data_IF_673800549389
#
_entry.id   IF_673800549389
#
_cell.length_a   1.000
_cell.length_b   1.000
_cell.length_c   1.000
_cell.angle_alpha   90.00
_cell.angle_beta   90.00
_cell.angle_gamma   90.00
#
_symmetry.space_group_name_H-M   'P 1'
#
loop_
_entity.id
_entity.type
_entity.pdbx_description
1 polymer ?
#
# COMPACT_ATOMS: atom_id res chain seq x y z
N UNK A 1 -13.22 15.87 -20.15
CA UNK A 1 -12.82 16.59 -19.29
C UNK A 1 -11.18 15.94 -18.77
N UNK A 2 -10.20 16.63 -18.72
CA UNK A 2 -9.03 16.70 -18.58
C UNK A 2 -8.13 16.21 -17.27
N UNK A 3 -7.49 15.18 -16.86
CA UNK A 3 -7.32 14.82 -15.93
C UNK A 3 -6.08 16.06 -15.00
N UNK A 4 -5.61 16.56 -15.92
CA UNK A 4 -4.75 17.59 -15.62
C UNK A 4 -5.76 18.98 -14.48
N UNK A 5 -6.42 19.15 -15.02
CA UNK A 5 -7.30 20.08 -14.08
C UNK A 5 -8.12 19.55 -13.00
N UNK A 6 -8.29 18.02 -13.24
CA UNK A 6 -8.99 17.53 -11.98
C UNK A 6 -8.15 17.30 -10.62
N UNK A 7 -6.48 17.08 -11.31
CA UNK A 7 -5.06 16.50 -9.78
C UNK A 7 -5.33 18.42 -9.33
N UNK A 8 -5.52 18.94 -10.26
CA UNK A 8 -4.92 20.30 -9.21
C UNK A 8 -6.15 21.21 -8.73
N UNK A 9 -7.47 20.52 -8.36
CA UNK A 9 -8.35 20.75 -7.50
C UNK A 9 -7.72 20.54 -6.24
N UNK A 10 -7.73 21.69 -5.24
CA UNK A 10 -8.07 21.52 -3.75
C UNK A 10 -8.96 20.42 -3.41
N UNK A 11 -8.63 19.40 -2.54
CA UNK A 11 -9.74 18.74 -1.72
C UNK A 11 -10.25 19.30 -0.51
N UNK A 12 -11.83 19.16 -0.69
CA UNK A 12 -12.41 19.57 0.57
C UNK A 12 -12.34 18.52 1.39
N UNK A 13 -12.69 17.39 0.81
CA UNK A 13 -13.13 16.39 1.60
C UNK A 13 -12.74 15.86 3.40
N UNK A 14 -11.19 16.54 3.72
CA UNK A 14 -10.88 16.28 5.11
C UNK A 14 -12.54 17.37 5.77
N UNK A 15 -12.02 18.92 5.20
CA UNK A 15 -13.08 19.63 5.89
C UNK A 15 -14.20 19.39 6.07
N UNK A 16 -14.59 18.77 4.96
CA UNK A 16 -16.28 18.20 4.46
C UNK A 16 -16.49 17.49 5.96
N UNK A 17 -15.72 15.92 6.45
CA UNK A 17 -16.16 15.37 7.28
C UNK A 17 -16.55 15.80 8.87
N UNK A 18 -15.81 17.42 8.98
CA UNK A 18 -15.56 17.74 10.39
C UNK A 18 -16.43 19.07 10.19
N UNK A 19 -16.69 19.40 8.86
CA UNK A 19 -17.49 20.98 8.87
C UNK A 19 -19.09 20.34 9.07
N UNK A 20 -19.14 18.97 8.30
CA UNK A 20 -20.95 18.88 7.79
C UNK A 20 -21.54 18.67 9.49
N UNK A 21 -22.70 19.30 9.83
CA UNK A 21 -23.38 20.00 10.48
C UNK A 21 -24.37 18.92 10.15
N UNK A 22 -25.26 17.74 11.00
CA UNK A 22 -26.51 16.95 10.54
C UNK A 22 -27.52 17.54 10.76
N UNK A 23 -27.69 18.75 12.26
CA UNK A 23 -28.68 19.10 12.15
C UNK A 23 -28.87 20.55 11.03
N UNK A 24 -28.15 20.58 10.48
CA UNK A 24 -28.32 21.85 9.20
C UNK A 24 -28.48 21.51 8.05
N UNK A 25 -27.49 20.44 7.79
CA UNK A 25 -27.02 19.90 6.18
C UNK A 25 -27.56 18.46 6.05
N UNK A 26 -28.13 18.23 4.65
CA UNK A 26 -28.50 17.09 3.90
C UNK A 26 -27.28 16.80 3.43
N UNK A 27 -26.90 15.44 3.92
CA UNK A 27 -25.37 14.80 3.65
C UNK A 27 -25.35 15.03 1.84
N UNK A 28 -26.04 14.75 0.95
CA UNK A 28 -26.08 14.88 -0.33
C UNK A 28 -26.11 16.42 -1.07
N UNK A 29 -26.77 17.12 -0.51
CA UNK A 29 -26.67 18.26 -0.74
C UNK A 29 -25.25 19.06 -0.69
N UNK A 30 -24.52 18.73 0.99
CA UNK A 30 -23.76 19.17 1.78
C UNK A 30 -22.37 18.55 0.71
N UNK A 31 -22.44 17.41 0.00
CA UNK A 31 -21.27 16.70 -0.73
C UNK A 31 -21.48 17.66 -2.57
N UNK A 32 -22.56 17.93 -2.60
CA UNK A 32 -22.95 18.68 -4.07
C UNK A 32 -22.23 20.02 -3.81
N UNK A 33 -22.24 20.59 -2.69
CA UNK A 33 -22.05 21.89 -2.79
C UNK A 33 -20.55 22.03 -2.44
N UNK A 34 -19.67 20.68 -2.57
CA UNK A 34 -17.95 20.79 -2.33
C UNK A 34 -18.05 19.92 -3.83
N UNK A 35 -19.15 19.91 -5.11
CA UNK A 35 -18.78 19.68 -6.50
C UNK A 35 -18.60 17.81 -6.35
N UNK A 36 -19.26 17.35 -5.25
CA UNK A 36 -19.41 16.01 -5.84
C UNK A 36 -20.75 15.70 -6.79
N UNK A 37 -21.18 14.42 -7.21
CA UNK A 37 -22.45 14.35 -8.30
C UNK A 37 -22.88 15.19 -8.96
N UNK A 38 -21.69 16.22 -9.13
CA UNK A 38 -22.45 17.23 -10.29
C UNK A 38 -21.94 17.32 -11.21
N UNK A 39 -22.41 18.00 -12.67
CA UNK A 39 -21.85 17.69 -13.71
C UNK A 39 -20.07 18.40 -14.13
N UNK A 40 -19.55 17.40 -14.51
CA UNK A 40 -17.89 17.80 -14.57
C UNK A 40 -17.47 18.16 -12.78
N UNK A 41 -17.83 17.02 -12.04
CA UNK A 41 -17.76 17.40 -10.76
C UNK A 41 -17.12 15.89 -10.27
N UNK A 42 -16.45 15.23 -9.13
CA UNK A 42 -15.97 14.37 -8.65
C UNK A 42 -16.91 13.55 -8.38
N UNK A 43 -17.22 12.29 -8.66
CA UNK A 43 -17.86 10.65 -7.95
C UNK A 43 -18.53 10.83 -6.80
N UNK A 44 -19.73 10.79 -6.89
CA UNK A 44 -20.66 11.05 -5.63
C UNK A 44 -19.64 9.66 -4.38
N UNK A 45 -19.76 9.83 -3.58
CA UNK A 45 -19.35 8.66 -2.53
C UNK A 45 -20.57 8.33 -1.93
N UNK A 46 -20.32 7.27 -1.93
CA UNK A 46 -21.28 6.33 -0.99
C UNK A 46 -22.15 6.97 -0.10
N UNK A 47 -23.17 7.62 0.57
CA UNK A 47 -23.66 8.24 2.10
C UNK A 47 -23.68 6.67 2.25
N UNK A 48 -23.49 7.03 3.61
CA UNK A 48 -23.79 5.46 5.19
C UNK A 48 -25.08 5.81 5.22
N UNK A 49 -26.08 4.24 5.25
CA UNK A 49 -27.28 4.90 5.65
C UNK A 49 -27.44 4.76 7.06
N UNK A 50 -26.67 3.91 8.00
CA UNK A 50 -26.46 4.53 8.98
C UNK A 50 -24.96 4.13 9.94
N UNK A 51 -25.15 4.44 10.85
CA UNK A 51 -23.85 4.22 11.74
C UNK A 51 -23.83 2.32 11.77
N UNK A 52 -24.94 2.13 11.95
CA UNK A 52 -25.15 0.82 12.61
C UNK A 52 -24.38 -0.40 11.20
N UNK A 53 -24.85 0.32 9.66
CA UNK A 53 -24.77 -0.71 8.93
C UNK A 53 -23.28 -0.42 8.51
N UNK A 54 -22.70 0.67 8.94
CA UNK A 54 -21.31 0.46 8.65
C UNK A 54 -20.41 -0.40 9.61
N UNK A 55 -20.92 -0.03 10.89
CA UNK A 55 -19.92 -0.97 11.71
C UNK A 55 -20.39 -2.27 11.60
N UNK A 56 -21.50 -2.75 11.34
CA UNK A 56 -21.45 -4.41 10.97
C UNK A 56 -20.85 -4.39 9.58
N UNK A 57 -20.41 -3.75 8.55
CA UNK A 57 -19.41 -4.12 7.66
C UNK A 57 -18.26 -3.84 8.13
N UNK A 58 -17.89 -2.76 9.01
CA UNK A 58 -16.44 -3.06 9.31
C UNK A 58 -16.01 -4.37 10.31
N UNK A 59 -16.49 -4.54 10.73
CA UNK A 59 -17.19 -6.27 11.62
C UNK A 59 -16.47 -7.37 11.01
N UNK A 60 -17.50 -7.03 10.05
CA UNK A 60 -17.53 -8.35 8.80
C UNK A 60 -16.60 -8.87 8.06
N UNK A 61 -15.60 -7.37 7.71
CA UNK A 61 -14.62 -7.45 7.00
C UNK A 61 -13.34 -7.76 7.89
N UNK A 62 -13.17 -7.13 9.08
CA UNK A 62 -12.21 -7.43 10.60
C UNK A 62 -12.01 -8.95 10.44
N UNK A 63 -13.25 -9.50 10.83
CA UNK A 63 -13.63 -10.71 11.43
C UNK A 63 -12.88 -11.33 10.12
N UNK A 64 -13.19 -11.27 9.18
CA UNK A 64 -12.56 -11.70 7.48
C UNK A 64 -11.27 -12.07 7.62
N UNK A 65 -10.36 -10.70 7.56
CA UNK A 65 -9.01 -10.13 7.63
C UNK A 65 -8.43 -11.44 8.77
N UNK A 66 -8.89 -11.46 10.66
CA UNK A 66 -8.50 -12.04 11.72
C UNK A 66 -8.43 -13.62 11.38
N UNK A 67 -9.32 -14.10 10.75
CA UNK A 67 -9.63 -15.69 10.28
C UNK A 67 -8.72 -16.14 9.00
N UNK A 68 -8.60 -15.15 8.30
CA UNK A 68 -7.33 -15.46 6.88
C UNK A 68 -6.24 -15.23 7.76
N UNK A 69 -5.73 -14.56 8.40
CA UNK A 69 -4.47 -13.93 9.33
C UNK A 69 -4.46 -15.85 10.13
N UNK A 70 -5.19 -16.22 10.80
CA UNK A 70 -4.62 -16.75 11.97
C UNK A 70 -4.86 -18.26 10.77
N UNK A 71 -5.14 -18.33 9.83
CA UNK A 71 -5.22 -19.66 8.79
C UNK A 71 -3.98 -19.88 8.06
N UNK A 72 -3.57 -18.28 7.68
CA UNK A 72 -2.14 -18.10 6.98
C UNK A 72 -0.86 -18.68 8.16
N UNK A 73 -0.90 -17.84 9.30
CA UNK A 73 -0.03 -18.28 10.63
C UNK A 73 0.33 -19.33 10.77
N UNK A 74 -0.80 -20.49 11.27
CA UNK A 74 -0.65 -21.61 11.27
C UNK A 74 -0.12 -22.43 9.98
N UNK A 75 -0.15 -22.15 8.95
CA UNK A 75 -0.04 -22.35 7.60
C UNK A 75 1.75 -22.50 7.50
N UNK A 76 2.00 -20.98 7.82
CA UNK A 76 3.44 -19.99 7.82
C UNK A 76 4.27 -21.26 8.50
N UNK A 77 3.85 -21.58 10.27
CA UNK A 77 4.35 -22.07 11.23
C UNK A 77 4.90 -23.93 10.93
N UNK A 78 3.53 -24.29 10.00
CA UNK A 78 4.21 -25.47 10.04
C UNK A 78 4.91 -25.94 9.13
N UNK A 79 4.87 -25.10 7.86
CA UNK A 79 5.42 -25.00 6.65
C UNK A 79 6.95 -24.61 6.05
N UNK A 80 7.34 -23.21 7.12
CA UNK A 80 8.16 -22.46 6.38
C UNK A 80 9.06 -22.82 5.10
N UNK A 81 10.05 -23.97 5.57
CA UNK A 81 10.86 -24.49 5.08
C UNK A 81 10.28 -24.92 3.48
N UNK A 82 9.47 -25.40 3.72
CA UNK A 82 8.33 -25.63 2.35
C UNK A 82 8.00 -24.79 1.62
N UNK A 83 7.66 -24.00 1.80
CA UNK A 83 7.48 -22.67 0.78
C UNK A 83 8.57 -22.26 0.29
N UNK A 84 9.41 -21.71 1.34
CA UNK A 84 10.23 -21.21 0.50
C UNK A 84 11.19 -22.01 -0.76
N UNK A 85 11.57 -23.85 -0.10
CA UNK A 85 11.42 -24.30 -1.52
C UNK A 85 10.93 -24.45 -2.59
N UNK A 86 9.55 -24.79 -2.75
CA UNK A 86 8.68 -25.19 -3.71
C UNK A 86 8.12 -23.69 -4.50
N UNK A 87 8.00 -22.72 -3.75
CA UNK A 87 8.05 -21.07 -4.45
C UNK A 87 9.42 -20.81 -5.63
N UNK A 88 10.77 -20.93 -4.99
CA UNK A 88 12.06 -20.81 -5.35
C UNK A 88 12.02 -21.56 -6.59
N UNK A 89 11.70 -23.05 -6.47
CA UNK A 89 11.97 -23.78 -7.47
C UNK A 89 10.81 -23.60 -8.70
N UNK A 90 9.41 -22.95 -8.67
CA UNK A 90 8.81 -23.25 -9.34
C UNK A 90 8.91 -21.47 -10.46
N UNK A 91 8.70 -22.40 -11.82
CA UNK A 91 8.79 -21.46 -12.92
C UNK A 91 7.86 -20.47 -13.14
N UNK A 92 8.41 -19.15 -13.62
CA UNK A 92 7.22 -18.20 -13.78
C UNK A 92 6.01 -18.14 -13.80
N UNK A 93 5.82 -19.17 -15.58
CA UNK A 93 4.47 -18.99 -15.65
C UNK A 93 3.57 -19.81 -14.82
N UNK A 94 4.37 -21.01 -14.17
CA UNK A 94 3.56 -21.60 -13.09
C UNK A 94 3.21 -21.20 -11.85
N UNK A 95 4.48 -19.90 -11.50
CA UNK A 95 4.01 -18.95 -10.10
C UNK A 95 3.08 -17.81 -11.03
N UNK A 96 2.61 -17.56 -11.79
CA UNK A 96 1.67 -16.31 -12.53
C UNK A 96 0.32 -17.06 -12.28
N UNK A 97 0.62 -18.49 -13.27
CA UNK A 97 -0.92 -18.79 -13.09
C UNK A 97 -1.65 -19.67 -11.72
N UNK A 98 -0.56 -19.65 -11.00
CA UNK A 98 -1.09 -20.04 -9.16
C UNK A 98 -1.14 -18.56 -8.53
N UNK A 99 -0.81 -17.91 -8.98
CA UNK A 99 -1.21 -16.44 -8.40
C UNK A 99 -2.22 -16.10 -9.16
N UNK A 100 -3.01 -16.24 -9.94
CA UNK A 100 -4.02 -15.93 -10.58
C UNK A 100 -5.36 -17.00 -10.24
N UNK A 101 -5.05 -18.23 -9.74
CA UNK A 101 -6.31 -18.59 -9.72
C UNK A 101 -6.57 -18.56 -8.06
N UNK A 102 -5.50 -18.42 -7.30
CA UNK A 102 -5.07 -17.96 -5.77
C UNK A 102 -6.27 -16.30 -6.08
N UNK A 103 -5.90 -15.76 -6.56
CA UNK A 103 -6.55 -14.28 -7.07
C UNK A 103 -8.33 -14.42 -7.32
N UNK A 104 -8.58 -15.66 -8.29
CA UNK A 104 -9.47 -15.33 -8.78
C UNK A 104 -9.91 -14.87 -10.01
N UNK A 105 -8.67 -14.46 -10.47
CA UNK A 105 -8.72 -13.89 -12.22
C UNK A 105 -7.06 -13.74 -11.98
N UNK A 106 -7.31 -12.72 -13.41
CA UNK A 106 -6.23 -11.88 -13.88
C UNK A 106 -5.22 -11.02 -12.38
N UNK A 107 -4.01 -11.09 -12.19
CA UNK A 107 -3.33 -9.91 -11.15
C UNK A 107 -3.28 -8.69 -12.61
N UNK A 108 -3.21 -7.46 -11.74
CA UNK A 108 -2.56 -6.76 -12.28
C UNK A 108 -1.00 -6.98 -12.91
N UNK A 109 -0.46 -7.07 -14.24
CA UNK A 109 0.07 -7.68 -15.00
C UNK A 109 1.56 -6.57 -14.66
N UNK A 110 1.71 -5.09 -14.62
CA UNK A 110 2.45 -4.54 -14.48
C UNK A 110 2.84 -4.17 -12.83
N UNK A 111 4.26 -3.86 -12.74
CA UNK A 111 4.31 -2.99 -11.95
C UNK A 111 4.19 -1.53 -11.48
N UNK A 112 3.50 -1.25 -10.34
CA UNK A 112 2.84 0.21 -10.30
C UNK A 112 1.94 0.48 -11.42
N UNK A 113 0.94 -0.71 -11.45
CA UNK A 113 -0.39 -0.60 -12.52
C UNK A 113 -0.96 1.02 -12.42
N UNK A 114 -1.24 1.19 -10.80
CA UNK A 114 -1.78 2.69 -10.94
C UNK A 114 -0.91 3.70 -11.41
N UNK A 115 0.25 3.50 -11.56
CA UNK A 115 0.95 4.34 -12.66
C UNK A 115 0.58 3.90 -14.20
N UNK A 116 1.26 3.14 -14.53
CA UNK A 116 0.34 2.71 -15.85
C UNK A 116 -1.10 3.27 -15.91
N UNK A 117 -2.05 3.23 -14.96
CA UNK A 117 -3.27 3.40 -15.53
C UNK A 117 -3.80 4.79 -15.71
N UNK A 118 -2.68 5.93 -14.71
CA UNK A 118 -2.69 7.05 -15.06
C UNK A 118 -2.47 7.88 -15.75
N UNK A 119 -0.94 7.34 -16.68
CA UNK A 119 -0.05 7.40 -17.73
C UNK A 119 -0.91 7.19 -19.06
N UNK A 120 -1.90 6.03 -18.99
CA UNK A 120 -2.90 6.26 -19.90
C UNK A 120 -3.56 7.26 -20.39
N UNK A 121 -4.15 8.13 -19.40
CA UNK A 121 -4.92 9.33 -19.30
C UNK A 121 -4.14 10.86 -19.87
N UNK A 122 -2.84 10.60 -19.67
CA UNK A 122 -1.95 12.09 -20.35
C UNK A 122 -1.84 11.79 -21.45
N UNK A 123 -2.50 12.80 -21.76
CA UNK A 123 -2.21 13.34 -23.74
C UNK A 123 -0.61 13.75 -23.58
N UNK A 124 -0.19 13.18 -24.96
CA UNK A 124 1.19 13.30 -25.59
C UNK A 124 1.93 12.98 -24.80
N UNK A 125 1.96 12.06 -23.66
CA UNK A 125 3.56 11.58 -23.01
C UNK A 125 3.20 9.93 -23.85
N UNK A 126 4.98 10.27 -24.78
CA UNK A 126 5.65 8.99 -25.32
C UNK A 126 6.19 8.01 -24.82
N UNK A 127 5.95 7.23 -24.30
CA UNK A 127 6.84 6.11 -23.46
C UNK A 127 6.96 5.39 -24.51
N UNK A 128 8.22 5.76 -25.04
CA UNK A 128 8.81 4.34 -25.84
C UNK A 128 8.26 4.73 -27.10
N UNK A 129 7.53 5.79 -27.78
CA UNK A 129 7.86 6.08 -28.87
C UNK A 129 5.97 5.96 -29.33
N UNK A 130 4.83 5.44 -28.00
CA UNK A 130 4.11 5.13 -28.44
C UNK A 130 2.83 6.19 -27.97
N UNK A 131 2.34 6.61 -28.42
CA UNK A 131 1.00 7.41 -28.94
C UNK A 131 -0.27 7.00 -28.26
N UNK A 132 -0.23 6.89 -26.81
CA UNK A 132 -1.54 6.69 -25.69
C UNK A 132 -2.26 7.57 -26.06
N UNK A 133 -3.71 7.41 -26.40
CA UNK A 133 -4.76 8.05 -26.43
C UNK A 133 -5.48 7.92 -24.90
N UNK A 134 -5.79 9.12 -24.72
CA UNK A 134 -6.52 9.19 -23.02
C UNK A 134 -7.82 8.44 -23.09
N UNK A 135 -8.20 7.44 -22.04
CA UNK A 135 -9.55 6.54 -21.90
C UNK A 135 -10.23 7.30 -21.57
N UNK A 136 -10.21 8.61 -21.32
CA UNK A 136 -11.27 9.19 -20.24
C UNK A 136 -11.14 8.38 -18.65
N UNK A 137 -11.76 9.22 -17.32
CA UNK A 137 -11.72 8.98 -16.08
C UNK A 137 -13.05 7.80 -16.08
N UNK A 138 -13.85 7.42 -16.89
CA UNK A 138 -14.26 5.96 -16.68
C UNK A 138 -13.53 4.85 -16.82
N UNK A 139 -12.26 5.05 -17.79
CA UNK A 139 -11.38 4.12 -17.31
C UNK A 139 -10.89 3.62 -16.22
N UNK A 140 -10.38 5.21 -15.72
CA UNK A 140 -9.55 4.29 -14.34
C UNK A 140 -10.65 4.20 -12.94
N UNK A 141 -12.09 4.39 -12.98
CA UNK A 141 -13.14 3.74 -12.30
C UNK A 141 -13.56 2.59 -12.66
N UNK A 142 -13.53 2.20 -13.71
CA UNK A 142 -12.96 0.58 -13.96
C UNK A 142 -12.11 -0.07 -13.34
N UNK A 143 -10.87 0.61 -13.38
CA UNK A 143 -9.74 0.21 -12.87
C UNK A 143 -9.58 0.46 -11.43
N UNK A 144 -10.16 0.29 -10.52
CA UNK A 144 -10.01 0.61 -9.04
C UNK A 144 -9.11 -0.43 -8.42
N UNK A 145 -9.08 -1.76 -8.30
CA UNK A 145 -7.77 -2.56 -8.06
C UNK A 145 -6.55 -2.23 -8.33
N UNK A 146 -6.02 -1.61 -9.24
CA UNK A 146 -4.85 -1.15 -9.72
C UNK A 146 -4.68 0.15 -8.80
N UNK A 147 -5.66 0.72 -8.44
CA UNK A 147 -5.22 2.03 -7.30
C UNK A 147 -5.27 1.56 -5.70
N UNK A 148 -6.18 0.47 -5.44
CA UNK A 148 -6.07 0.03 -4.01
C UNK A 148 -4.87 -0.56 -3.54
N UNK A 149 -4.19 -1.41 -4.58
CA UNK A 149 -3.29 -2.51 -4.22
C UNK A 149 -1.92 -2.52 -4.99
N UNK A 150 -1.50 -1.18 -5.36
CA UNK A 150 -0.45 -0.97 -6.33
C UNK A 150 0.76 -2.31 -6.67
N UNK A 151 0.89 -2.59 -5.11
CA UNK A 151 2.13 -3.14 -5.31
C UNK A 151 1.79 -4.88 -5.38
N UNK A 152 0.56 -5.20 -6.10
CA UNK A 152 -0.18 -6.47 -5.86
C UNK A 152 -0.53 -6.79 -7.16
N UNK A 153 0.89 -7.32 -8.17
CA UNK A 153 0.84 -7.40 -9.52
C UNK A 153 1.54 -8.63 -9.93
N UNK A 154 1.52 -9.34 -11.02
CA UNK A 154 1.77 -10.28 -11.51
C UNK A 154 3.63 -10.42 -12.14
N UNK A 155 3.94 -9.09 -12.23
CA UNK A 155 5.72 -8.81 -12.84
C UNK A 155 6.32 -9.27 -11.63
N UNK A 156 6.13 -8.76 -10.91
CA UNK A 156 7.03 -8.57 -9.43
C UNK A 156 7.10 -9.93 -8.66
N UNK A 157 5.59 -10.45 -8.26
CA UNK A 157 5.30 -11.51 -7.74
C UNK A 157 5.54 -12.77 -8.22
N UNK A 158 5.85 -12.89 -9.74
CA UNK A 158 6.06 -14.16 -10.42
C UNK A 158 7.63 -14.38 -10.82
N UNK A 159 7.81 -12.92 -11.51
CA UNK A 159 9.55 -12.91 -11.99
C UNK A 159 10.77 -12.43 -10.70
N UNK A 160 10.24 -11.92 -9.38
CA UNK A 160 11.36 -12.45 -8.55
C UNK A 160 10.54 -12.93 -7.19
N UNK A 161 10.63 -14.35 -7.15
CA UNK A 161 10.12 -15.16 -6.22
C UNK A 161 10.09 -14.72 -4.81
N UNK A 162 11.44 -13.92 -4.05
CA UNK A 162 11.67 -13.34 -3.28
C UNK A 162 10.69 -12.65 -2.87
N UNK A 163 9.85 -11.56 -3.47
CA UNK A 163 8.79 -10.54 -3.28
C UNK A 163 7.48 -11.30 -2.89
N UNK A 164 7.06 -12.55 -3.52
CA UNK A 164 6.13 -13.31 -2.50
C UNK A 164 5.96 -13.96 -1.73
N UNK A 165 7.31 -14.09 -1.01
CA UNK A 165 7.56 -14.93 0.35
C UNK A 165 8.29 -13.62 1.21
N UNK A 166 8.42 -12.35 1.01
CA UNK A 166 8.46 -11.58 1.99
C UNK A 166 6.97 -10.89 1.99
N UNK A 167 6.22 -10.82 0.98
CA UNK A 167 4.91 -10.50 1.27
C UNK A 167 4.23 -11.64 1.83
N UNK A 168 4.00 -12.45 2.18
CA UNK A 168 3.62 -13.55 3.11
C UNK A 168 4.03 -13.90 4.36
N UNK A 169 5.43 -13.50 4.12
CA UNK A 169 5.89 -13.71 5.23
C UNK A 169 5.89 -12.86 6.79
N UNK A 170 5.62 -11.48 5.79
CA UNK A 170 5.50 -10.15 6.86
C UNK A 170 4.29 -10.39 7.13
N UNK A 171 2.91 -11.05 6.50
CA UNK A 171 1.75 -10.60 6.37
C UNK A 171 1.45 -12.07 8.14
N UNK A 172 1.83 -13.33 7.74
CA UNK A 172 1.39 -14.22 8.23
C UNK A 172 2.49 -14.17 9.98
N UNK A 173 3.47 -13.31 9.96
CA UNK A 173 4.38 -12.93 10.98
C UNK A 173 3.69 -12.17 11.99
N UNK A 174 3.57 -11.06 11.40
CA UNK A 174 2.18 -9.65 12.08
C UNK A 174 1.11 -9.41 12.18
N UNK A 175 0.78 -9.19 13.21
CA UNK A 175 -0.91 -8.83 13.07
C UNK A 175 -1.09 -7.54 12.12
N UNK A 176 -2.21 -7.87 11.58
CA UNK A 176 -2.87 -6.87 10.40
C UNK A 176 -2.97 -5.57 10.75
N UNK A 177 -2.94 -5.17 12.39
CA UNK A 177 -2.87 -3.74 12.92
C UNK A 177 -1.57 -3.01 12.14
N UNK A 178 -0.80 -4.02 12.12
CA UNK A 178 0.40 -3.32 11.61
C UNK A 178 0.75 -2.31 10.06
N UNK A 179 -0.17 -2.95 9.20
CA UNK A 179 0.11 -2.99 8.31
C UNK A 179 -1.46 -1.60 7.78
N UNK A 180 -2.45 -1.43 8.44
CA UNK A 180 -3.27 -0.28 8.14
C UNK A 180 -2.43 1.12 7.34
N UNK A 181 -1.80 1.33 8.14
CA UNK A 181 -0.89 3.05 7.41
C UNK A 181 -0.72 2.61 6.14
N UNK A 182 0.23 1.50 6.10
CA UNK A 182 1.00 0.93 4.65
C UNK A 182 -0.35 1.16 3.52
N UNK A 183 -0.91 0.22 4.04
CA UNK A 183 -2.43 0.14 3.08
C UNK A 183 -3.02 1.16 2.67
N UNK A 184 -3.06 2.38 3.32
CA UNK A 184 -4.28 3.47 3.29
C UNK A 184 -2.70 4.49 2.50
N UNK A 185 -1.72 4.04 3.08
CA UNK A 185 -1.13 4.84 1.75
C UNK A 185 -0.60 4.10 0.62
N UNK A 186 -0.79 3.41 -0.02
CA UNK A 186 -0.87 2.22 -0.84
C UNK A 186 -1.31 2.80 -2.03
N UNK A 187 -3.10 3.07 -1.23
CA UNK A 187 -4.20 3.40 -1.82
C UNK A 187 -4.09 5.41 -1.76
N UNK A 188 -2.88 6.01 -1.86
CA UNK A 188 -3.10 7.27 -1.87
C UNK A 188 -3.30 7.86 -3.29
N UNK A 189 -2.45 7.28 -4.34
CA UNK A 189 -2.59 7.70 -5.81
C UNK A 189 -4.70 7.76 -5.81
N UNK A 190 -5.68 6.49 -5.82
CA UNK A 190 -6.29 6.22 -6.12
C UNK A 190 -7.36 7.17 -5.57
N UNK A 191 -6.98 7.30 -4.34
CA UNK A 191 -7.68 8.16 -3.13
C UNK A 191 -7.56 10.34 -3.75
N UNK A 192 -6.57 10.12 -4.08
CA UNK A 192 -6.14 11.55 -4.72
C UNK A 192 -7.24 11.70 -6.22
N UNK A 193 -6.84 10.65 -6.81
CA UNK A 193 -7.69 10.91 -7.76
C UNK A 193 -9.10 10.41 -7.99
N UNK A 194 -9.94 10.35 -6.65
CA UNK A 194 -11.46 9.82 -6.20
C UNK A 194 -11.52 8.60 -7.22
N UNK A 195 -10.57 7.75 -7.62
CA UNK A 195 -10.83 6.23 -8.26
C UNK A 195 -11.34 5.62 -7.50
N UNK A 196 -10.71 5.79 -6.02
CA UNK A 196 -11.37 4.93 -4.63
C UNK A 196 -12.11 6.48 -3.40
N UNK A 197 -13.22 5.36 -3.47
CA UNK A 197 -14.35 6.72 -2.72
C UNK A 197 -14.48 5.46 -1.42
N UNK A 198 -14.08 5.94 -0.46
CA UNK A 198 -14.99 5.06 0.85
C UNK A 198 -16.73 6.04 1.53
N UNK A 199 -17.43 5.08 1.68
CA UNK A 199 -18.22 5.78 2.36
C UNK A 199 -18.40 6.93 3.12
N UNK A 200 -18.94 8.18 3.20
CA UNK A 200 -19.28 9.26 3.49
C UNK A 200 -20.03 8.73 4.65
N UNK A 201 -19.27 8.97 6.05
CA UNK A 201 -20.32 9.10 7.38
C UNK A 201 -19.55 10.10 8.05
N UNK A 202 -19.78 11.34 8.22
CA UNK A 202 -19.49 12.07 9.00
C UNK A 202 -20.02 12.05 10.61
N UNK A 203 -18.65 12.93 11.73
CA UNK A 203 -19.00 12.88 12.81
C UNK A 203 -18.27 11.42 13.63
N UNK A 204 -17.98 10.61 13.05
CA UNK A 204 -17.30 9.15 13.65
C UNK A 204 -16.00 8.91 12.55
N UNK A 205 -15.16 8.11 13.44
CA UNK A 205 -13.91 7.50 13.13
C UNK A 205 -13.77 6.16 13.18
N UNK A 206 -12.76 5.57 12.81
CA UNK A 206 -12.46 4.80 12.88
C UNK A 206 -11.17 4.36 13.71
N UNK A 207 -10.98 3.30 14.17
CA UNK A 207 -9.56 2.83 14.98
C UNK A 207 -9.48 1.82 14.65
N UNK A 208 -7.82 1.03 14.55
CA UNK A 208 -7.79 -0.30 14.64
C UNK A 208 -6.92 -0.63 15.70
N UNK A 209 -7.42 -1.93 16.10
CA UNK A 209 -6.82 -2.57 17.25
C UNK A 209 -5.79 -3.89 17.76
N UNK A 210 -5.16 -4.43 18.06
CA UNK A 210 -5.08 -5.64 18.04
C UNK A 210 -5.25 -6.20 18.95
N UNK A 211 -6.51 -6.13 19.75
CA UNK A 211 -7.26 -7.06 20.66
C UNK A 211 -8.21 -7.78 20.32
N UNK A 212 -8.42 -8.63 21.02
CA UNK A 212 -9.61 -9.62 20.47
C UNK A 212 -10.74 -9.62 20.27
N UNK A 213 -11.41 -8.33 20.82
CA UNK A 213 -12.74 -8.15 20.71
C UNK A 213 -13.44 -7.59 19.11
N UNK A 214 -12.09 -6.58 18.74
CA UNK A 214 -12.60 -6.20 17.57
C UNK A 214 -11.35 -5.50 16.76
N UNK A 215 -11.51 -5.85 15.55
CA UNK A 215 -9.88 -5.56 14.62
C UNK A 215 -9.88 -4.09 14.18
N UNK A 216 -11.71 -3.29 14.12
CA UNK A 216 -11.45 -1.77 14.06
C UNK A 216 -12.74 -1.75 14.57
N UNK A 217 -12.76 -0.43 14.79
CA UNK A 217 -14.01 0.08 15.98
C UNK A 217 -14.44 1.28 15.40
N UNK A 218 -15.96 1.93 15.36
CA UNK A 218 -16.66 2.69 14.71
C UNK A 218 -16.82 3.31 16.03
N UNK A 219 -16.14 4.91 15.71
CA UNK A 219 -16.30 5.91 17.11
C UNK A 219 -17.41 7.05 17.06
N UNK A 220 -18.34 7.27 17.33
CA UNK A 220 -18.77 8.14 17.71
C UNK A 220 -18.05 9.74 18.16
N UNK A 221 -18.19 10.88 17.78
CA UNK A 221 -17.37 12.40 17.54
C UNK A 221 -18.20 13.20 18.46
N UNK A 222 -19.04 13.05 19.55
CA UNK A 222 -19.71 13.55 20.86
C UNK A 222 -18.97 15.01 21.06
N UNK A 223 -19.96 15.61 21.25
CA UNK A 223 -19.54 17.04 21.84
C UNK A 223 -18.68 17.12 22.93
N UNK A 224 -18.51 16.58 23.69
CA UNK A 224 -18.00 16.04 25.12
C UNK A 224 -16.46 15.60 24.89
N UNK A 225 -16.20 14.78 23.67
CA UNK A 225 -14.80 13.94 23.33
C UNK A 225 -14.56 14.42 22.18
N UNK A 226 -15.35 15.29 21.55
CA UNK A 226 -14.76 16.00 19.71
C UNK A 226 -13.57 16.30 19.87
N UNK A 227 -12.71 17.11 21.14
CA UNK A 227 -11.49 17.52 21.25
C UNK A 227 -10.13 15.71 21.14
N UNK A 228 -10.67 15.33 22.31
CA UNK A 228 -9.54 13.96 22.05
C UNK A 228 -9.82 13.21 21.17
N UNK A 229 -11.09 12.96 20.47
CA UNK A 229 -11.27 12.32 19.31
C UNK A 229 -10.29 12.91 18.23
N UNK A 230 -10.50 13.97 18.40
CA UNK A 230 -10.07 14.76 16.90
C UNK A 230 -8.54 14.60 17.29
N UNK A 231 -7.61 14.76 18.59
CA UNK A 231 -6.98 14.88 18.44
C UNK A 231 -6.00 13.01 18.30
N UNK A 232 -6.99 12.43 18.25
CA UNK A 232 -6.43 10.89 17.63
C UNK A 232 -6.36 10.83 15.97
N UNK A 233 -7.23 11.74 15.49
CA UNK A 233 -7.22 11.83 13.71
C UNK A 233 -5.89 12.54 13.27
N UNK A 234 -5.42 13.69 14.21
CA UNK A 234 -4.68 14.44 13.92
C UNK A 234 -3.18 13.65 14.07
N UNK A 235 -3.35 13.07 15.19
CA UNK A 235 -1.96 12.25 15.97
C UNK A 235 -1.97 10.30 15.05
N UNK A 236 -2.65 10.93 13.52
CA UNK A 236 -2.56 9.54 12.40
C UNK A 236 -2.87 8.31 13.52
N UNK A 237 -3.93 8.18 14.89
CA UNK A 237 -4.52 6.84 15.71
C UNK A 237 -5.64 6.40 14.83
N UNK A 238 -6.36 7.49 14.57
CA UNK A 238 -7.54 7.21 13.67
C UNK A 238 -7.55 7.59 12.34
N UNK A 239 -8.53 7.43 11.49
CA UNK A 239 -9.01 7.71 10.37
C UNK A 239 -10.17 7.60 10.07
N UNK A 240 -11.09 8.27 8.94
CA UNK A 240 -12.35 8.45 8.37
C UNK A 240 -13.01 7.17 8.36
N UNK A 241 -14.35 6.95 8.29
CA UNK A 241 -14.54 5.69 7.87
C UNK A 241 -15.04 5.58 6.74
N UNK A 242 -14.86 6.27 5.69
CA UNK A 242 -14.36 5.63 4.50
C UNK A 242 -12.95 5.32 3.87
N UNK A 243 -11.92 5.82 4.58
CA UNK A 243 -10.58 5.51 4.69
C UNK A 243 -10.64 4.31 5.27
N UNK A 244 -11.17 3.54 6.21
CA UNK A 244 -11.02 2.79 6.77
C UNK A 244 -11.38 1.65 6.08
N UNK A 245 -12.79 1.62 6.04
CA UNK A 245 -13.70 1.14 4.79
C UNK A 245 -12.44 0.17 3.44
N UNK A 246 -12.13 1.72 2.71
CA UNK A 246 -11.02 1.00 1.93
C UNK A 246 -9.40 0.78 2.54
N UNK A 247 -9.28 0.30 3.81
CA UNK A 247 -7.77 -0.57 3.88
C UNK A 247 -8.60 -1.94 4.11
N UNK A 248 -9.79 -2.07 5.09
CA UNK A 248 -10.40 -3.35 5.40
C UNK A 248 -10.40 -4.09 4.34
N UNK A 249 -11.55 -3.41 2.53
CA UNK A 249 -11.43 -4.20 2.10
C UNK A 249 -10.44 -4.43 1.18
N UNK A 250 -9.12 -3.86 0.79
CA UNK A 250 -8.01 -3.96 0.39
C UNK A 250 -7.06 -5.29 1.42
N UNK A 251 -6.93 -4.90 2.27
CA UNK A 251 -6.55 -6.09 3.69
C UNK A 251 -7.14 -7.74 3.82
N UNK A 252 -8.39 -7.34 3.68
CA UNK A 252 -9.44 -8.46 3.64
C UNK A 252 -9.29 -9.00 2.54
N UNK A 253 -9.30 -8.26 0.94
CA UNK A 253 -8.65 -9.19 -0.24
C UNK A 253 -7.76 -10.07 -0.40
N UNK A 254 -6.28 -8.84 0.16
CA UNK A 254 -4.79 -9.27 0.05
C UNK A 254 -4.92 -10.83 1.29
N UNK A 255 -5.57 -10.86 2.48
CA UNK A 255 -5.30 -11.96 3.33
C UNK A 255 -5.98 -13.14 2.72
N UNK A 256 -7.35 -13.10 2.17
CA UNK A 256 -8.27 -13.90 1.35
C UNK A 256 -6.75 -14.62 0.60
N UNK A 257 -6.59 -13.65 -0.37
CA UNK A 257 -5.33 -13.89 -1.71
C UNK A 257 -4.85 -15.06 -0.97
N UNK A 258 -3.91 -14.57 0.03
CA UNK A 258 -2.46 -14.70 0.49
C UNK A 258 -3.33 -16.54 1.15
N UNK A 259 -4.15 -16.72 1.99
CA UNK A 259 -4.74 -17.97 2.57
C UNK A 259 -4.81 -18.99 1.60
N UNK A 260 -5.26 -18.78 0.19
CA UNK A 260 -5.85 -19.32 -0.36
C UNK A 260 -4.44 -19.87 -1.28
N UNK A 261 -3.78 -18.93 -1.34
CA UNK A 261 -1.95 -18.92 -2.58
C UNK A 261 -1.29 -20.64 -1.41
N UNK A 262 -1.15 -20.02 -0.33
CA UNK A 262 -0.72 -20.27 0.61
C UNK A 262 -1.50 -22.47 1.15
N UNK A 263 -2.82 -22.33 1.04
CA UNK A 263 -3.29 -23.60 0.95
C UNK A 263 -2.97 -24.59 -0.40
N UNK A 264 -2.53 -23.89 -1.53
CA UNK A 264 -2.23 -24.30 -2.38
C UNK A 264 -0.43 -24.72 -2.70
N UNK A 265 0.04 -23.98 -2.20
CA UNK A 265 1.93 -24.36 -1.77
C UNK A 265 1.33 -25.59 -0.82
N UNK A 266 0.83 -25.81 0.49
CA UNK A 266 0.94 -26.85 1.47
C UNK A 266 0.35 -28.14 0.97
N UNK A 267 -0.91 -27.93 -0.29
CA UNK A 267 -1.38 -29.29 -0.69
C UNK A 267 -0.14 -29.77 -1.43
N UNK A 268 0.52 -29.29 -2.57
CA UNK A 268 1.59 -29.74 -3.49
C UNK A 268 3.09 -29.89 -2.27
N UNK A 269 3.39 -29.25 -1.00
CA UNK A 269 4.33 -29.53 -0.30
C UNK A 269 4.28 -31.05 0.17
N UNK A 270 2.80 -31.49 0.94
CA UNK A 270 2.68 -32.50 1.36
C UNK A 270 2.46 -33.86 0.63
N UNK A 271 2.42 -33.42 -0.52
CA UNK A 271 2.23 -34.75 -1.78
C UNK A 271 3.45 -34.47 -2.16
N UNK A 272 4.47 -34.08 -1.86
CA UNK A 272 6.25 -34.22 -2.05
C UNK A 272 6.84 -34.80 -0.86
N UNK A 273 7.61 -35.95 -0.66
CA UNK A 273 8.47 -35.93 0.22
C UNK A 273 9.83 -35.00 0.28
N UNK A 274 9.45 -33.81 1.08
CA UNK A 274 10.40 -32.80 0.62
C UNK A 274 11.22 -33.13 2.19
N UNK A 275 12.58 -33.26 1.88
CA UNK A 275 13.41 -33.68 3.27
C UNK A 275 12.95 -32.24 4.35
N UNK A 276 12.42 -32.60 5.61
CA UNK A 276 12.12 -31.49 6.46
C UNK A 276 13.53 -30.90 7.37
N UNK A 277 14.30 -31.30 6.59
CA UNK A 277 15.53 -30.59 7.40
C UNK A 277 16.44 -30.27 6.18
N UNK A 278 15.67 -29.20 5.63
CA UNK A 278 16.58 -28.49 4.33
C UNK A 278 17.10 -27.03 5.31
N UNK A 279 18.51 -26.71 5.83
CA UNK A 279 19.15 -25.70 6.39
C UNK A 279 18.31 -24.55 5.48
N UNK A 280 17.91 -23.56 6.11
CA UNK A 280 17.44 -22.32 5.62
C UNK A 280 18.15 -21.71 4.55
N UNK A 281 17.80 -21.90 3.36
CA UNK A 281 19.26 -21.12 2.02
C UNK A 281 18.68 -19.40 2.65
N UNK A 282 19.79 -18.99 2.27
CA UNK A 282 20.30 -17.91 2.59
C UNK A 282 19.19 -16.58 2.09
N UNK A 283 18.28 -16.76 1.58
CA UNK A 283 17.12 -15.86 0.58
C UNK A 283 16.98 -14.72 1.58
N UNK A 284 17.35 -14.91 3.23
CA UNK A 284 16.15 -13.88 4.15
C UNK A 284 17.27 -13.68 4.92
N UNK A 285 18.35 -13.91 5.28
CA UNK A 285 19.45 -13.58 6.10
C UNK A 285 20.19 -12.71 4.88
N UNK A 286 20.02 -11.24 5.07
CA UNK A 286 20.52 -10.29 5.13
C UNK A 286 21.03 -9.61 6.38
N UNK A 287 21.37 -10.41 7.25
CA UNK A 287 21.90 -10.21 8.55
C UNK A 287 23.96 -10.28 8.04
N UNK A 288 24.23 -10.41 7.01
CA UNK A 288 25.71 -10.40 6.83
C UNK A 288 26.18 -9.73 6.10
N UNK A 289 25.51 -8.07 5.33
CA UNK A 289 25.95 -7.33 4.48
C UNK A 289 25.56 -5.89 5.25
N UNK A 290 26.42 -5.49 5.44
CA UNK A 290 26.14 -3.90 6.07
C UNK A 290 25.63 -2.88 5.12
N UNK A 291 25.03 -3.31 3.62
CA UNK A 291 24.72 -2.76 2.53
C UNK A 291 23.62 -3.67 2.07
N UNK A 292 22.59 -3.25 2.32
CA UNK A 292 21.65 -3.94 1.09
C UNK A 292 21.77 -3.59 -0.07
N UNK A 293 21.06 -3.78 -1.54
CA UNK A 293 20.99 -3.72 -2.93
C UNK A 293 19.68 -2.64 -2.70
N UNK A 294 19.88 -1.60 -3.86
CA UNK A 294 18.84 -0.51 -3.73
C UNK A 294 17.46 -1.02 -4.23
N UNK A 295 17.60 -2.75 -4.97
CA UNK A 295 16.57 -3.34 -5.28
C UNK A 295 16.02 -3.94 -4.42
N UNK A 296 16.72 -4.47 -3.30
CA UNK A 296 16.30 -5.27 -2.34
C UNK A 296 15.80 -4.37 -1.40
N UNK A 297 16.11 -3.33 -1.36
CA UNK A 297 15.28 -2.35 -0.35
C UNK A 297 14.26 -2.13 -0.93
N UNK A 298 13.98 -1.47 -2.08
CA UNK A 298 12.66 -1.42 -2.96
C UNK A 298 11.60 -2.38 -2.60
N UNK A 299 12.31 -3.73 -2.66
CA UNK A 299 11.38 -4.80 -2.17
C UNK A 299 10.90 -4.94 -0.90
N UNK A 300 11.84 -4.86 -0.05
CA UNK A 300 11.73 -4.87 1.57
C UNK A 300 10.89 -3.59 1.40
N UNK A 301 10.69 -2.83 0.84
CA UNK A 301 9.61 -1.54 1.43
C UNK A 301 8.47 -1.48 0.74
N UNK A 302 8.29 -2.59 -0.08
CA UNK A 302 6.74 -2.77 -0.93
C UNK A 302 6.62 -4.00 -0.33
N UNK A 303 7.12 -4.81 0.26
CA UNK A 303 6.35 -6.03 0.52
C UNK A 303 7.03 -6.84 2.08
N UNK A 304 7.83 -5.73 2.69
CA UNK A 304 8.24 -6.27 3.98
C UNK A 304 7.36 -5.38 5.52
N UNK A 305 7.79 -5.39 6.31
CA UNK A 305 6.86 -5.05 7.56
C UNK A 305 7.28 -3.54 7.34
N UNK A 306 6.25 -2.55 7.46
CA UNK A 306 6.82 -1.33 7.64
C UNK A 306 7.49 -1.15 8.59
N UNK A 307 8.36 -0.28 8.54
CA UNK A 307 9.83 0.15 9.00
C UNK A 307 9.40 1.73 10.06
N UNK A 308 9.11 1.41 10.81
CA UNK A 308 9.16 3.21 11.79
C UNK A 308 10.51 3.68 11.26
N UNK A 309 10.25 5.26 11.36
CA UNK A 309 10.97 5.75 10.53
C UNK A 309 12.63 5.79 12.10
N UNK A 310 13.77 5.29 11.31
CA UNK A 310 14.83 5.02 12.13
C UNK A 310 15.60 6.30 12.30
N UNK A 311 15.79 7.51 12.89
CA UNK A 311 16.19 8.46 13.33
C UNK A 311 17.60 7.97 13.24
N UNK A 312 17.81 7.30 14.14
CA UNK A 312 19.66 7.26 14.26
C UNK A 312 20.22 6.70 13.19
N UNK A 313 19.33 6.01 12.13
CA UNK A 313 19.58 5.26 10.99
C UNK A 313 20.07 6.87 9.93
N UNK A 314 19.30 7.68 10.21
CA UNK A 314 19.11 9.26 9.35
C UNK A 314 20.13 9.92 10.20
N UNK A 315 20.74 9.62 11.44
CA UNK A 315 21.76 10.79 11.83
C UNK A 315 23.22 9.72 11.13
N UNK A 316 22.91 8.80 11.18
CA UNK A 316 24.20 8.05 10.57
C UNK A 316 24.67 8.07 9.07
N UNK A 317 23.28 8.22 8.37
CA UNK A 317 23.79 8.45 7.21
C UNK A 317 23.91 10.12 6.73
N UNK A 318 23.64 11.03 7.83
CA UNK A 318 23.84 12.43 7.91
C UNK A 318 25.03 12.39 8.19
N UNK A 319 25.55 11.90 9.10
CA UNK A 319 26.90 12.12 9.84
C UNK A 319 28.08 11.21 8.74
N UNK A 320 27.57 10.13 7.87
CA UNK A 320 28.44 9.23 6.80
C UNK A 320 28.68 10.89 5.48
N UNK A 321 27.42 11.47 5.10
CA UNK A 321 27.75 12.50 4.30
C UNK A 321 28.81 13.64 4.38
N UNK A 322 28.20 13.65 6.07
CA UNK A 322 29.33 14.92 6.54
C UNK A 322 30.17 14.46 5.90
N UNK A 323 31.20 13.49 6.62
CA UNK A 323 32.32 12.35 6.56
C UNK A 323 33.01 12.38 5.31
N UNK A 324 32.27 12.30 4.11
CA UNK A 324 32.35 12.16 2.79
C UNK A 324 32.47 13.34 2.25
N UNK A 325 31.94 14.76 2.81
CA UNK A 325 32.18 15.85 1.97
C UNK A 325 33.33 16.01 3.11
N UNK A 326 33.85 16.26 3.82
CA UNK A 326 35.39 16.24 4.69
C UNK A 326 36.20 15.71 3.89
N UNK A 327 36.21 14.73 3.65
CA UNK A 327 37.49 13.97 2.91
C UNK A 327 37.39 14.60 1.41
N UNK A 328 36.07 14.75 0.88
CA UNK A 328 36.11 14.98 -0.61
C UNK A 328 36.95 16.65 -0.45
N UNK A 329 36.63 17.70 0.39
CA UNK A 329 37.69 18.94 0.47
C UNK A 329 38.76 18.56 1.17
N UNK A 330 39.40 17.54 2.01
CA UNK A 330 40.60 17.14 2.26
C UNK A 330 41.36 16.73 1.16
N UNK A 331 40.79 16.19 0.05
CA UNK A 331 41.04 15.68 -1.14
C UNK A 331 41.81 16.93 -2.16
N UNK A 332 40.54 17.32 -2.42
CA UNK A 332 40.46 18.63 -3.22
C UNK A 332 41.74 19.60 -2.54
N UNK A 333 42.03 19.73 -1.13
CA UNK A 333 43.28 20.66 -1.02
C UNK A 333 44.35 20.01 -0.98
N UNK A 334 44.45 18.69 -1.06
CA UNK A 334 46.06 18.05 -0.46
C UNK A 334 45.89 18.00 -2.32
N UNK A 335 44.90 17.57 -3.38
CA UNK A 335 45.60 17.38 -4.25
C UNK A 335 45.17 18.30 -5.58
N UNK A 336 45.77 19.64 -6.02
CA UNK A 336 45.47 20.64 -7.03
C UNK A 336 44.03 20.05 -7.93
N UNK A 337 45.43 18.47 -8.65
CA UNK A 337 44.56 18.09 -10.07
C UNK A 337 43.09 17.79 -9.87
N UNK A 338 42.91 16.90 -8.36
CA UNK A 338 41.33 16.37 -8.05
C UNK A 338 40.36 18.19 -7.98
N UNK A 339 40.78 18.93 -7.09
CA UNK A 339 40.23 20.44 -7.55
C UNK A 339 39.66 20.62 -8.77
N UNK A 340 40.55 20.19 -9.48
CA UNK A 340 40.75 20.84 -11.29
C UNK A 340 39.92 20.52 -12.00
N UNK A 341 39.69 18.61 -12.06
CA UNK A 341 38.92 17.91 -12.62
C UNK A 341 37.39 18.21 -11.90
N UNK A 342 37.16 18.25 -10.48
CA UNK A 342 36.11 18.28 -10.10
C UNK A 342 35.30 19.53 -10.23
N UNK A 343 36.35 20.71 -10.56
CA UNK A 343 35.37 22.67 -10.38
C UNK A 343 35.28 22.18 -11.85
N UNK A 344 36.08 21.76 -12.77
CA UNK A 344 35.42 22.09 -14.39
C UNK A 344 34.44 20.99 -14.85
N UNK A 345 33.92 19.34 -14.08
CA UNK A 345 33.18 18.73 -14.56
C UNK A 345 31.89 19.61 -13.73
N UNK A 346 31.95 20.25 -12.55
CA UNK A 346 30.57 21.18 -12.06
C UNK A 346 30.48 22.29 -13.22
N UNK A 347 31.16 23.20 -13.57
CA UNK A 347 31.25 24.29 -14.27
C UNK A 347 30.72 24.33 -15.67
N UNK A 348 30.97 22.99 -16.45
CA UNK A 348 30.43 22.06 -18.04
C UNK A 348 29.36 21.55 -17.46
N UNK A 349 28.58 21.20 -16.39
CA UNK A 349 27.45 20.53 -16.05
C UNK A 349 26.24 21.91 -15.71
N UNK A 350 26.71 22.85 -15.84
CA UNK A 350 25.28 24.05 -15.45
C UNK A 350 25.60 25.21 -16.69
#
# INVERSE_FOLDING_TARGET
>A
MDVYNWLNRPDPAWSAYYNFNPTRDDARSYLQSLGYGISGGFPLPVIATSPSDLDARISFLGHGILAAYEEMKKMHGHHHGGFKIYWANMGVKQRAAMLAEAWGGPLPLRHRPDLHELLTQLNGITLKGVNIKPKGFDHLLSNKQAFRAPFLNAEDLSNVPVSMLLLFGSLSSHHPVEFWRRDLESAHMGRQLRVILGPFLPRHVVTFQSGEESYAQLVALTSDAADKNYALLLRHRAVTPGEAVIVLESQHQLYQFLAKWAAKIVEKVDTVTIPREVNEPAILSSETTKMKSSAFISLESAYGIPKDLNLDQIVDISDGMCYLGAEELKQARQEPSFFKDHVVDELESH
#
